data_IF_901698391104
#
_entry.id   IF_901698391104
#
_cell.length_a   1.000
_cell.length_b   1.000
_cell.length_c   1.000
_cell.angle_alpha   90.00
_cell.angle_beta   90.00
_cell.angle_gamma   90.00
#
_symmetry.space_group_name_H-M   'P 1'
#
loop_
_entity.id
_entity.type
_entity.pdbx_description
1 polymer ?
#
# COMPACT_ATOMS: atom_id res chain seq x y z
N UNK A 1 -13.69 26.80 -1.22
CA UNK A 1 -15.43 27.45 -0.96
C UNK A 1 -15.81 25.55 -0.63
N UNK A 2 -16.82 25.14 -0.47
CA UNK A 2 -17.34 23.62 -0.67
C UNK A 2 -17.93 23.48 -1.87
N UNK A 3 -18.32 24.32 -2.63
CA UNK A 3 -18.31 24.04 -4.37
C UNK A 3 -17.12 23.66 -4.98
N UNK A 4 -16.01 24.18 -4.98
CA UNK A 4 -14.97 23.64 -5.36
C UNK A 4 -14.17 22.37 -5.40
N UNK A 5 -14.46 22.30 -3.87
CA UNK A 5 -14.33 21.18 -3.14
C UNK A 5 -14.84 19.93 -4.18
N UNK A 6 -16.27 20.31 -4.34
CA UNK A 6 -17.14 19.38 -4.57
C UNK A 6 -16.86 19.38 -6.44
N UNK A 7 -16.79 19.94 -6.72
CA UNK A 7 -15.90 19.85 -8.67
C UNK A 7 -14.77 19.17 -8.58
N UNK A 8 -14.05 19.81 -8.14
CA UNK A 8 -12.18 19.18 -8.34
C UNK A 8 -12.62 17.60 -7.62
N UNK A 9 -13.39 16.71 -6.99
CA UNK A 9 -13.72 15.73 -6.67
C UNK A 9 -14.76 15.17 -7.82
N UNK A 10 -15.26 15.88 -8.22
CA UNK A 10 -16.30 15.76 -9.58
C UNK A 10 -15.25 15.30 -10.78
N UNK A 11 -14.24 16.52 -11.11
CA UNK A 11 -12.91 15.91 -11.88
C UNK A 11 -12.58 15.23 -11.85
N UNK A 12 -11.73 14.91 -10.84
CA UNK A 12 -10.60 13.72 -10.42
C UNK A 12 -11.65 11.99 -10.50
N UNK A 13 -12.89 12.31 -10.24
CA UNK A 13 -13.69 11.06 -10.47
C UNK A 13 -13.51 10.32 -11.91
N UNK A 14 -14.26 11.63 -12.68
CA UNK A 14 -14.62 11.36 -14.11
C UNK A 14 -13.71 11.14 -14.95
N UNK A 15 -12.17 11.82 -14.80
CA UNK A 15 -10.62 11.50 -15.45
C UNK A 15 -10.60 9.97 -15.21
N UNK A 16 -10.88 9.29 -13.88
CA UNK A 16 -10.68 7.87 -13.46
C UNK A 16 -11.54 7.15 -13.96
N UNK A 17 -12.97 7.26 -14.49
CA UNK A 17 -13.88 6.62 -14.61
C UNK A 17 -13.37 6.19 -16.27
N UNK A 18 -13.29 7.39 -16.92
CA UNK A 18 -12.92 7.30 -18.02
C UNK A 18 -11.90 6.61 -18.28
N UNK A 19 -10.94 6.72 -17.86
CA UNK A 19 -9.75 5.28 -17.95
C UNK A 19 -10.02 4.27 -17.28
N UNK A 20 -10.90 3.78 -16.65
CA UNK A 20 -11.38 2.82 -16.35
C UNK A 20 -11.98 2.07 -16.97
N UNK A 21 -12.95 3.06 -17.90
CA UNK A 21 -13.69 1.80 -18.68
C UNK A 21 -13.09 2.10 -20.54
N UNK A 22 -11.57 2.28 -20.43
CA UNK A 22 -10.96 2.25 -21.27
C UNK A 22 -10.68 0.98 -21.35
N UNK A 23 -9.85 0.42 -20.11
CA UNK A 23 -9.40 -0.90 -19.67
C UNK A 23 -10.01 -2.19 -20.34
N UNK A 24 -9.31 -2.59 -21.21
CA UNK A 24 -10.14 -4.09 -21.68
C UNK A 24 -10.07 -5.26 -20.66
N UNK A 25 -11.26 -5.82 -21.17
CA UNK A 25 -12.22 -6.61 -20.58
C UNK A 25 -11.88 -8.18 -21.17
N UNK A 26 -11.03 -8.42 -21.77
CA UNK A 26 -11.22 -9.71 -22.73
C UNK A 26 -10.82 -11.10 -21.96
N UNK A 27 -9.64 -10.68 -21.06
CA UNK A 27 -9.26 -11.93 -20.52
C UNK A 27 -10.46 -11.91 -18.58
N UNK A 28 -9.62 -13.22 -18.52
CA UNK A 28 -10.91 -13.64 -17.41
C UNK A 28 -10.16 -12.59 -15.77
N UNK A 29 -9.50 -12.33 -16.05
CA UNK A 29 -8.07 -11.54 -14.97
C UNK A 29 -8.36 -9.91 -14.97
N UNK A 30 -9.03 -9.48 -16.47
CA UNK A 30 -9.55 -8.09 -16.50
C UNK A 30 -10.83 -8.14 -16.39
N UNK A 31 -11.77 -9.35 -16.62
CA UNK A 31 -12.99 -9.20 -15.53
C UNK A 31 -13.08 -8.82 -14.63
N UNK A 32 -12.70 -9.71 -13.64
CA UNK A 32 -12.63 -9.72 -12.12
C UNK A 32 -12.17 -8.55 -11.68
N UNK A 33 -11.08 -7.69 -12.39
CA UNK A 33 -10.21 -6.73 -11.86
C UNK A 33 -11.43 -5.28 -11.82
N UNK A 34 -12.05 -5.52 -13.40
CA UNK A 34 -13.27 -4.27 -13.15
C UNK A 34 -14.29 -4.62 -12.26
N UNK A 35 -14.91 -5.98 -12.04
CA UNK A 35 -15.71 -6.66 -11.07
C UNK A 35 -15.66 -5.34 -9.79
N UNK A 36 -14.09 -5.94 -9.23
CA UNK A 36 -13.68 -5.60 -7.97
C UNK A 36 -13.43 -4.02 -7.99
N UNK A 37 -13.25 -2.93 -9.30
CA UNK A 37 -13.02 -1.87 -9.19
C UNK A 37 -15.00 -1.22 -8.81
N UNK A 38 -15.60 -2.17 -9.80
CA UNK A 38 -17.31 -1.65 -9.71
C UNK A 38 -17.74 -1.77 -8.34
N UNK A 39 -17.02 -2.96 -7.69
CA UNK A 39 -17.77 -2.99 -6.55
C UNK A 39 -17.39 -1.88 -5.37
N UNK A 40 -15.89 -1.47 -5.56
CA UNK A 40 -15.30 -0.39 -4.83
C UNK A 40 -16.20 0.73 -5.21
N UNK A 41 -16.76 1.49 -6.70
CA UNK A 41 -17.38 2.61 -6.71
C UNK A 41 -18.82 2.02 -6.43
N UNK A 42 -19.73 1.06 -6.01
CA UNK A 42 -20.89 0.79 -5.30
C UNK A 42 -20.85 1.10 -3.65
N UNK A 43 -19.63 0.34 -3.02
CA UNK A 43 -19.55 0.60 -1.58
C UNK A 43 -19.54 2.10 -1.39
N UNK A 44 -18.84 3.30 -2.36
CA UNK A 44 -18.47 4.14 -2.27
C UNK A 44 -19.91 5.15 -1.57
N UNK A 45 -20.46 4.29 -2.10
CA UNK A 45 -22.11 5.17 -1.64
C UNK A 45 -22.47 4.57 -0.18
N UNK A 46 -22.24 4.28 0.51
CA UNK A 46 -22.41 3.61 2.00
C UNK A 46 -22.19 4.77 3.06
N UNK A 47 -22.79 4.76 4.09
CA UNK A 47 -22.33 5.99 5.11
C UNK A 47 -20.94 5.89 5.24
N UNK A 48 -19.87 6.63 5.55
CA UNK A 48 -18.50 6.81 6.44
C UNK A 48 -18.71 5.86 7.47
N UNK A 49 -17.18 5.25 8.08
CA UNK A 49 -16.61 4.47 8.54
C UNK A 49 -15.20 3.72 8.63
N UNK A 50 -15.23 1.82 9.19
CA UNK A 50 -14.67 1.88 8.43
C UNK A 50 -14.94 0.88 7.37
N UNK A 51 -13.89 0.33 6.38
CA UNK A 51 -14.05 -0.66 5.78
C UNK A 51 -12.72 -1.42 5.00
N UNK A 52 -13.50 -2.43 4.31
CA UNK A 52 -11.89 -3.56 4.36
C UNK A 52 -12.14 -3.86 2.68
N UNK A 53 -10.90 -3.52 2.43
CA UNK A 53 -10.54 -4.14 0.83
C UNK A 53 -9.32 -5.23 1.11
N UNK A 54 -10.48 -6.42 1.06
CA UNK A 54 -9.72 -7.96 0.79
C UNK A 54 -9.91 -8.23 -0.61
N UNK A 55 -8.59 -8.23 -1.46
CA UNK A 55 -8.72 -8.47 -2.84
C UNK A 55 -6.92 -9.11 -3.14
N UNK A 56 -7.52 -9.99 -4.22
CA UNK A 56 -6.35 -11.24 -4.45
C UNK A 56 -4.80 -9.98 -4.78
N UNK A 57 -3.77 -10.41 -4.97
CA UNK A 57 -2.21 -9.84 -5.48
C UNK A 57 -2.68 -9.58 -6.56
N UNK A 58 -2.63 -7.94 -7.44
CA UNK A 58 -2.70 -8.18 -8.81
C UNK A 58 -4.41 -8.24 -9.35
N UNK A 59 -5.04 -8.12 -8.13
CA UNK A 59 -6.74 -7.69 -8.00
C UNK A 59 -6.42 -6.16 -8.40
N UNK A 60 -5.60 -5.31 -8.38
CA UNK A 60 -6.09 -3.68 -8.74
C UNK A 60 -6.38 -3.02 -7.72
N UNK A 61 -5.66 -3.36 -6.65
CA UNK A 61 -6.25 -2.57 -5.48
C UNK A 61 -5.54 -1.33 -5.12
N UNK A 62 -4.90 -0.79 -5.41
CA UNK A 62 -4.45 1.09 -5.74
C UNK A 62 -5.26 1.75 -6.14
N UNK A 63 -5.62 1.21 -7.51
CA UNK A 63 -6.89 1.67 -8.37
C UNK A 63 -7.97 1.92 -8.13
N UNK A 64 -8.52 0.76 -7.58
CA UNK A 64 -9.94 0.52 -6.95
C UNK A 64 -10.06 0.75 -5.66
N UNK A 65 -8.83 1.07 -4.83
CA UNK A 65 -8.92 1.96 -3.95
C UNK A 65 -9.22 3.28 -3.92
N UNK A 66 -8.29 3.71 -5.43
CA UNK A 66 -8.85 5.25 -5.24
C UNK A 66 -9.73 5.64 -5.88
N UNK A 67 -10.48 4.42 -6.23
CA UNK A 67 -11.57 4.92 -7.18
C UNK A 67 -12.84 4.96 -5.98
N UNK A 68 -12.59 3.92 -4.73
CA UNK A 68 -13.94 3.87 -4.09
C UNK A 68 -12.89 4.98 -3.12
N UNK A 69 -12.04 5.86 -2.85
CA UNK A 69 -11.72 6.64 -2.23
C UNK A 69 -12.30 8.47 -3.12
N UNK A 70 -12.27 8.15 -4.60
CA UNK A 70 -12.52 9.52 -4.85
C UNK A 70 -14.10 9.49 -4.92
N UNK A 71 -14.55 8.36 -5.01
CA UNK A 71 -16.55 8.50 -4.81
C UNK A 71 -16.93 9.02 -3.71
N UNK A 72 -16.25 8.76 -2.79
CA UNK A 72 -16.68 8.59 -1.38
C UNK A 72 -16.35 9.85 -1.04
N UNK A 73 -15.26 10.40 -1.41
CA UNK A 73 -15.12 11.64 -1.04
C UNK A 73 -15.66 12.88 -1.52
N UNK A 74 -16.41 12.58 -2.87
CA UNK A 74 -17.11 13.43 -3.51
C UNK A 74 -18.54 13.23 -2.74
N UNK A 75 -19.02 12.00 -3.01
CA UNK A 75 -20.15 12.06 -2.11
C UNK A 75 -20.52 12.87 -0.68
N UNK A 76 -19.74 13.03 0.55
CA UNK A 76 -19.66 12.89 1.64
C UNK A 76 -18.60 14.05 2.02
N UNK A 77 -18.43 15.18 0.68
CA UNK A 77 -18.03 16.66 0.37
C UNK A 77 -16.65 16.10 1.65
N UNK A 78 -15.88 15.31 1.46
CA UNK A 78 -14.35 14.66 2.33
C UNK A 78 -13.10 15.94 1.55
N UNK A 79 -12.49 16.28 2.89
CA UNK A 79 -11.73 17.59 2.92
C UNK A 79 -10.41 16.76 1.97
N UNK A 80 -10.05 15.64 2.34
CA UNK A 80 -8.74 15.18 1.25
C UNK A 80 -9.22 13.75 1.55
N UNK A 81 -8.09 12.71 0.99
CA UNK A 81 -7.57 11.82 0.59
C UNK A 81 -6.42 11.45 1.03
N UNK A 82 -5.90 10.24 2.00
CA UNK A 82 -4.67 10.27 2.25
C UNK A 82 -4.23 8.60 1.75
N UNK A 83 -3.37 8.56 0.98
CA UNK A 83 -2.99 7.30 0.94
C UNK A 83 -1.46 6.51 1.75
N UNK A 84 -1.38 5.58 2.64
CA UNK A 84 -0.77 4.92 3.03
C UNK A 84 0.01 3.83 2.54
N UNK A 85 1.22 3.57 2.66
CA UNK A 85 2.15 2.32 2.37
C UNK A 85 3.49 2.16 3.45
N UNK A 86 3.32 0.91 3.76
CA UNK A 86 4.35 0.86 4.69
C UNK A 86 5.89 0.85 4.23
N UNK A 87 6.33 0.20 3.41
CA UNK A 87 7.00 0.09 2.31
C UNK A 87 7.86 1.62 1.51
N UNK A 88 8.83 2.20 1.19
CA UNK A 88 9.61 3.73 0.77
C UNK A 88 8.65 2.93 -1.19
N UNK A 89 9.35 2.19 -1.28
CA UNK A 89 9.29 1.49 -2.89
C UNK A 89 7.82 0.79 -3.42
N UNK A 90 6.95 0.80 -2.46
CA UNK A 90 5.63 0.71 -2.85
C UNK A 90 4.52 1.85 -2.86
N UNK A 91 4.96 2.76 -1.83
CA UNK A 91 4.70 3.91 -1.85
C UNK A 91 5.36 4.79 -3.36
N UNK A 92 6.67 4.69 -3.66
CA UNK A 92 6.93 5.25 -4.80
C UNK A 92 5.72 4.71 -6.42
N UNK A 93 5.76 3.76 -6.10
CA UNK A 93 5.09 2.92 -7.27
C UNK A 93 3.17 3.41 -7.04
N UNK A 94 2.65 3.24 -5.57
CA UNK A 94 1.32 3.73 -5.63
C UNK A 94 0.95 5.54 -5.89
N UNK A 95 2.03 6.10 -5.75
CA UNK A 95 2.16 7.20 -5.94
C UNK A 95 2.58 7.96 -7.61
N UNK A 96 3.33 7.22 -8.38
CA UNK A 96 3.35 7.01 -9.98
C UNK A 96 1.80 6.62 -10.68
N UNK A 97 1.17 5.51 -9.74
CA UNK A 97 0.20 5.07 -10.58
C UNK A 97 -0.74 6.30 -10.35
N UNK A 98 -1.35 6.35 -8.94
CA UNK A 98 -2.32 7.32 -8.57
C UNK A 98 -2.15 8.73 -9.87
N UNK A 99 -0.86 9.13 -9.91
CA UNK A 99 -0.57 10.69 -10.55
C UNK A 99 -1.14 10.15 -12.11
N UNK A 100 -0.98 9.14 -12.38
CA UNK A 100 -1.58 8.73 -14.00
C UNK A 100 -3.38 9.26 -14.33
N UNK A 101 -3.75 8.96 -13.12
CA UNK A 101 -5.81 9.24 -12.71
C UNK A 101 -5.74 10.40 -12.41
N UNK A 102 -5.23 10.96 -11.03
CA UNK A 102 -5.35 12.57 -11.03
C UNK A 102 -5.04 13.73 -12.25
N UNK A 103 -3.77 13.32 -13.24
CA UNK A 103 -3.63 14.04 -13.71
C UNK A 103 -3.02 15.96 -13.43
N UNK A 104 -3.16 15.98 -11.99
CA UNK A 104 -2.77 17.34 -11.45
C UNK A 104 -1.92 17.15 -10.14
N UNK A 105 -0.44 17.39 -10.60
CA UNK A 105 0.52 17.47 -9.35
C UNK A 105 0.59 18.40 -8.20
N UNK A 106 -0.65 19.46 -8.54
CA UNK A 106 -0.29 20.48 -7.32
C UNK A 106 -1.57 20.05 -6.73
N UNK A 107 -2.20 19.28 -6.86
CA UNK A 107 -3.08 18.44 -5.81
C UNK A 107 -2.89 17.14 -5.44
N UNK A 108 -1.59 16.98 -5.40
CA UNK A 108 -1.14 15.87 -4.76
C UNK A 108 0.43 16.39 -3.87
N UNK A 109 0.27 15.88 -3.04
CA UNK A 109 1.48 15.76 -1.88
C UNK A 109 2.35 14.69 -1.66
N UNK A 110 2.95 14.43 -1.80
CA UNK A 110 4.30 12.94 -1.40
C UNK A 110 5.01 13.76 -0.17
N UNK A 111 4.75 12.99 1.30
CA UNK A 111 5.43 13.14 2.33
C UNK A 111 5.90 11.78 3.05
N UNK A 112 7.56 11.90 3.05
CA UNK A 112 8.25 10.90 3.48
C UNK A 112 9.27 10.95 3.58
N UNK A 113 10.54 10.35 4.46
CA UNK A 113 11.89 10.61 4.87
C UNK A 113 12.80 10.81 3.48
N UNK A 114 12.45 10.25 2.15
CA UNK A 114 13.81 9.85 1.05
C UNK A 114 13.25 10.70 -0.03
N UNK A 115 12.16 12.06 0.22
CA UNK A 115 12.22 13.00 -0.81
C UNK A 115 13.55 13.57 -0.57
N UNK A 116 13.90 13.75 -1.90
CA UNK A 116 15.53 14.15 -2.26
C UNK A 116 15.07 15.47 -2.37
N UNK A 117 15.43 16.60 -1.87
CA UNK A 117 15.39 17.96 -2.10
C UNK A 117 16.12 18.05 -3.30
N UNK A 118 15.75 18.05 -4.27
CA UNK A 118 16.27 18.42 -5.92
C UNK A 118 16.01 20.31 -6.06
N UNK A 119 17.38 20.16 -6.43
CA UNK A 119 17.23 22.26 -6.84
C UNK A 119 16.21 22.41 -7.17
N UNK A 120 15.00 23.14 -6.64
CA UNK A 120 13.99 23.94 -7.58
C UNK A 120 13.97 25.13 -6.82
N UNK A 121 13.59 26.07 -7.54
CA UNK A 121 13.50 27.86 -7.03
C UNK A 121 13.00 28.09 -5.70
N UNK A 122 13.62 28.64 -4.74
CA UNK A 122 13.25 28.85 -4.08
C UNK A 122 11.81 28.81 -3.03
N UNK A 123 10.69 29.70 -3.63
CA UNK A 123 9.75 29.81 -3.50
C UNK A 123 8.33 28.65 -3.70
N UNK A 124 8.85 27.83 -4.77
CA UNK A 124 8.35 26.37 -4.58
C UNK A 124 8.51 25.74 -3.73
N UNK A 125 10.07 25.76 -3.06
CA UNK A 125 10.51 25.10 -1.91
C UNK A 125 9.87 25.26 -0.31
N UNK A 126 9.35 26.57 -0.46
CA UNK A 126 8.69 27.07 0.93
C UNK A 126 7.69 26.95 0.71
N UNK A 127 6.67 27.15 -0.72
CA UNK A 127 5.33 26.60 -0.64
C UNK A 127 5.24 24.96 -0.36
N UNK A 128 6.15 24.12 -0.73
CA UNK A 128 6.07 22.59 -0.71
C UNK A 128 6.55 21.98 0.92
N UNK A 129 7.60 23.19 1.17
CA UNK A 129 7.64 22.72 2.75
C UNK A 129 6.13 23.59 4.06
N UNK A 130 5.74 24.06 3.43
CA UNK A 130 4.35 24.36 4.30
C UNK A 130 3.31 23.92 3.96
N UNK A 131 3.30 23.03 2.84
CA UNK A 131 1.98 22.12 2.92
C UNK A 131 2.58 20.96 3.37
N UNK A 132 3.83 20.66 3.31
CA UNK A 132 4.38 19.49 4.12
C UNK A 132 4.21 19.32 6.00
N UNK A 133 4.17 20.97 6.13
CA UNK A 133 3.98 21.39 7.91
C UNK A 133 2.62 21.10 7.95
N UNK A 134 1.47 21.41 7.40
CA UNK A 134 -0.05 21.52 7.67
C UNK A 134 -0.54 20.21 6.81
N UNK A 135 -0.43 19.60 5.81
CA UNK A 135 -0.74 18.35 5.34
C UNK A 135 -2.45 18.77 4.31
N UNK A 136 -2.52 20.01 4.13
CA UNK A 136 -3.31 20.87 3.31
C UNK A 136 -3.53 20.50 1.93
N UNK A 137 -2.81 19.51 1.12
CA UNK A 137 -3.06 19.22 -0.37
C UNK A 137 -4.36 18.08 0.24
N UNK A 138 -5.35 17.88 -1.36
CA UNK A 138 -6.29 17.45 -1.18
C UNK A 138 -6.04 15.49 -1.19
N UNK A 139 -4.83 15.75 -1.88
CA UNK A 139 -4.35 14.10 -2.13
C UNK A 139 -2.81 14.29 -1.47
N UNK A 140 -2.86 13.22 -0.48
CA UNK A 140 -1.37 13.22 -0.05
C UNK A 140 -1.40 11.95 0.35
N UNK A 141 -0.05 11.40 -0.11
CA UNK A 141 0.49 10.17 -0.06
C UNK A 141 1.63 9.99 0.83
N UNK A 142 1.75 9.44 1.41
CA UNK A 142 2.63 9.20 2.59
C UNK A 142 2.82 7.35 3.33
N UNK A 143 3.73 7.25 3.84
CA UNK A 143 3.93 6.20 4.53
C UNK A 143 2.84 6.02 5.91
N UNK A 144 2.63 4.63 6.43
CA UNK A 144 2.22 4.44 7.95
C UNK A 144 2.69 4.66 8.83
N UNK A 145 4.24 4.72 8.71
CA UNK A 145 4.96 5.28 10.11
C UNK A 145 4.64 6.88 10.02
N UNK A 146 4.36 7.67 9.16
CA UNK A 146 4.45 8.85 9.08
C UNK A 146 2.66 9.20 9.57
N UNK A 147 1.81 8.81 8.98
CA UNK A 147 0.20 8.43 9.91
C UNK A 147 0.56 7.91 11.47
N UNK A 148 1.01 6.95 11.68
CA UNK A 148 1.07 6.69 13.25
C UNK A 148 1.51 7.57 13.92
N UNK A 149 2.62 8.04 13.57
CA UNK A 149 4.05 9.50 14.08
C UNK A 149 2.95 10.73 14.67
N UNK A 150 1.75 11.08 13.66
CA UNK A 150 0.96 11.97 13.82
C UNK A 150 -0.15 12.04 15.38
N UNK A 151 -0.54 10.56 14.78
CA UNK A 151 -1.82 10.35 16.39
C UNK A 151 -1.11 10.05 17.21
N UNK A 152 0.02 10.00 17.73
CA UNK A 152 0.96 9.23 18.89
C UNK A 152 1.82 9.86 19.05
N UNK A 153 2.85 10.80 18.08
CA UNK A 153 3.87 11.65 18.24
C UNK A 153 3.57 12.97 19.14
N UNK A 154 3.56 13.32 20.76
CA UNK A 154 3.55 14.60 20.59
C UNK A 154 4.14 15.81 20.49
N UNK A 155 4.52 15.29 19.16
CA UNK A 155 5.88 16.65 18.24
C UNK A 155 4.77 17.83 18.28
N UNK A 156 4.86 19.29 17.59
CA UNK A 156 4.07 20.06 17.18
C UNK A 156 3.76 19.94 15.81
N UNK A 157 4.69 19.53 14.66
CA UNK A 157 4.37 18.86 13.60
C UNK A 157 3.52 18.31 13.69
N UNK A 158 3.51 17.04 14.34
CA UNK A 158 2.26 16.25 14.30
C UNK A 158 1.00 16.35 14.59
N UNK A 159 1.32 17.69 15.77
CA UNK A 159 -0.15 18.07 16.16
C UNK A 159 -0.89 18.60 15.22
N UNK A 160 0.34 19.72 14.56
CA UNK A 160 -0.36 21.30 13.16
C UNK A 160 -1.07 19.91 12.06
N UNK A 161 -0.42 18.63 11.62
CA UNK A 161 -1.09 17.83 10.77
C UNK A 161 -1.87 17.11 11.37
N UNK A 162 -2.62 17.29 12.58
CA UNK A 162 -3.57 16.05 13.10
C UNK A 162 -4.86 16.52 12.46
N UNK A 163 -5.42 18.08 12.68
CA UNK A 163 -6.35 18.29 12.07
C UNK A 163 -6.76 17.99 10.29
N UNK A 164 -6.00 17.41 9.67
CA UNK A 164 -5.87 17.72 8.26
C UNK A 164 -6.10 16.09 8.09
N UNK A 165 -6.07 14.88 9.10
CA UNK A 165 -7.12 14.34 8.83
C UNK A 165 -8.44 14.15 9.16
N UNK A 166 -8.94 15.10 9.63
CA UNK A 166 -10.63 15.40 9.73
C UNK A 166 -11.19 15.19 8.51
N UNK A 167 -12.09 14.26 9.00
CA UNK A 167 -13.43 14.79 7.79
C UNK A 167 -12.35 14.32 5.86
N UNK A 168 -11.69 13.44 6.26
CA UNK A 168 -10.97 12.31 5.18
C UNK A 168 -11.11 11.19 4.98
N UNK A 169 -10.99 10.47 3.55
CA UNK A 169 -11.15 9.21 3.61
C UNK A 169 -9.58 8.77 3.55
N UNK A 170 -8.78 7.87 4.49
CA UNK A 170 -7.86 7.14 5.03
C UNK A 170 -7.42 5.98 3.95
N UNK A 171 -6.89 5.57 3.31
CA UNK A 171 -6.45 4.44 2.52
C UNK A 171 -5.22 3.77 3.37
N UNK A 172 -5.43 2.70 4.25
CA UNK A 172 -4.14 2.27 4.91
C UNK A 172 -4.14 0.88 4.18
N UNK A 173 -2.54 0.71 3.37
CA UNK A 173 -2.47 -0.55 2.43
C UNK A 173 -1.51 -1.45 3.41
N UNK A 174 -1.37 -2.72 2.68
CA UNK A 174 -0.42 -3.86 3.54
C UNK A 174 -0.71 -3.58 5.51
N UNK A 175 -2.26 -3.44 6.04
CA UNK A 175 -2.65 -2.81 7.36
C UNK A 175 -1.98 -4.14 7.93
N UNK A 176 -2.00 -5.06 7.27
CA UNK A 176 -1.21 -6.74 8.54
C UNK A 176 0.49 -6.39 8.81
N UNK A 177 1.34 -5.04 7.92
CA UNK A 177 2.33 -4.95 8.66
C UNK A 177 2.43 -4.25 10.02
N UNK A 178 0.92 -3.86 10.58
CA UNK A 178 1.26 -2.94 11.84
C UNK A 178 1.25 -4.06 12.99
N UNK A 179 2.26 -3.82 13.40
CA UNK A 179 3.17 -4.63 14.54
C UNK A 179 1.79 -5.06 15.79
N UNK A 180 1.77 -6.26 15.71
CA UNK A 180 1.12 -6.95 16.86
C UNK A 180 0.81 -6.57 18.11
N UNK A 181 1.71 -5.93 18.55
CA UNK A 181 1.93 -4.81 20.17
C UNK A 181 1.24 -3.91 19.77
N UNK A 182 0.75 -3.24 18.76
CA UNK A 182 1.01 -2.15 18.14
C UNK A 182 -0.89 -2.15 17.60
N UNK A 183 -1.55 -3.13 18.10
CA UNK A 183 -2.64 -3.22 16.81
C UNK A 183 -3.72 -2.71 17.40
N UNK A 184 -3.68 -2.89 18.94
CA UNK A 184 -4.91 -1.97 20.20
C UNK A 184 -4.87 -0.33 20.20
N UNK A 185 -4.02 0.07 20.05
CA UNK A 185 -3.79 1.15 19.61
C UNK A 185 -3.76 1.97 19.01
N UNK A 186 -3.37 1.12 17.76
CA UNK A 186 -3.74 0.86 15.74
C UNK A 186 -5.50 0.92 16.14
N UNK A 187 -6.36 0.25 16.30
CA UNK A 187 -7.75 -0.10 16.82
C UNK A 187 -8.06 0.97 17.10
N UNK A 188 -7.62 1.57 18.08
CA UNK A 188 -8.25 3.02 19.20
C UNK A 188 -7.94 3.79 18.08
N UNK A 189 -7.15 4.13 18.01
CA UNK A 189 -6.90 5.40 16.70
C UNK A 189 -7.60 5.13 15.75
N UNK A 190 -8.06 4.09 14.90
CA UNK A 190 -9.05 4.02 14.05
C UNK A 190 -10.52 4.24 14.52
N UNK A 191 -10.93 3.81 15.26
CA UNK A 191 -12.32 4.12 16.26
C UNK A 191 -12.08 6.01 16.46
N UNK A 192 -11.21 6.44 17.04
CA UNK A 192 -11.08 7.67 16.99
C UNK A 192 -11.45 8.44 15.89
N UNK A 193 -11.04 8.23 14.73
CA UNK A 193 -10.73 8.58 13.46
C UNK A 193 -12.10 8.41 12.63
N UNK A 194 -12.59 7.40 12.88
CA UNK A 194 -13.75 7.10 12.33
C UNK A 194 -14.91 7.72 12.72
N UNK A 195 -15.34 7.63 14.46
CA UNK A 195 -16.52 8.13 15.27
C UNK A 195 -16.58 9.67 15.49
N UNK A 196 -15.34 10.37 15.78
CA UNK A 196 -14.86 11.50 16.21
C UNK A 196 -14.54 12.46 15.17
N UNK A 197 -13.58 12.00 14.47
CA UNK A 197 -12.82 12.36 13.31
C UNK A 197 -13.76 13.04 11.89
N UNK A 198 -14.95 12.04 11.81
CA UNK A 198 -15.49 12.12 10.69
C UNK A 198 -14.70 11.43 9.43
N UNK A 199 -13.91 10.81 9.51
CA UNK A 199 -13.02 9.50 8.69
C UNK A 199 -13.12 8.32 8.35
N UNK A 200 -13.39 8.10 6.99
CA UNK A 200 -13.22 7.13 6.27
C UNK A 200 -12.18 6.44 5.94
N UNK A 201 -12.50 5.20 7.06
CA UNK A 201 -11.05 4.20 7.19
C UNK A 201 -11.40 3.24 6.03
N UNK A 202 -10.24 2.95 5.14
CA UNK A 202 -10.05 2.01 4.31
C UNK A 202 -8.68 0.92 5.01
N UNK A 203 -8.81 -0.21 5.04
CA UNK A 203 -7.92 -1.42 5.90
C UNK A 203 -7.66 -2.07 4.31
N UNK A 204 -6.99 -1.68 3.33
CA UNK A 204 -6.55 -2.55 2.63
C UNK A 204 -5.14 -3.75 2.91
N UNK A 205 -5.66 -5.33 2.45
CA UNK A 205 -4.37 -6.13 2.53
C UNK A 205 -5.20 -7.40 1.62
N UNK A 206 -4.03 -8.30 1.17
CA UNK A 206 -4.27 -9.16 0.91
C UNK A 206 -4.92 -10.43 2.10
N UNK A 207 -4.40 -10.08 3.30
CA UNK A 207 -4.80 -10.73 4.59
C UNK A 207 -4.92 -10.29 5.54
N UNK A 208 -6.18 -10.17 5.78
CA UNK A 208 -6.84 -9.01 7.07
C UNK A 208 -6.19 -9.66 8.22
N UNK A 209 -5.19 -8.89 9.38
CA UNK A 209 -4.87 -8.85 10.37
C UNK A 209 -6.22 -9.22 11.18
N UNK A 210 -6.10 -10.06 12.75
CA UNK A 210 -7.32 -10.14 13.22
C UNK A 210 -7.30 -9.52 14.31
N UNK A 211 -8.38 -8.39 13.99
CA UNK A 211 -8.42 -7.08 15.27
C UNK A 211 -9.95 -7.29 15.76
N UNK A 212 -10.55 -8.72 15.86
CA UNK A 212 -11.27 -8.96 16.77
C UNK A 212 -11.20 -9.59 17.64
N UNK A 213 -9.78 -9.74 17.79
CA UNK A 213 -9.73 -10.64 19.40
C UNK A 213 -8.34 -9.92 20.07
N UNK A 214 -8.36 -8.65 19.90
CA UNK A 214 -7.53 -7.88 20.64
C UNK A 214 -8.55 -6.95 21.75
N UNK A 215 -7.46 -6.47 22.87
CA UNK A 215 -8.04 -5.56 23.77
C UNK A 215 -8.95 -4.95 23.38
N UNK A 216 -8.51 -4.18 22.33
CA UNK A 216 -9.45 -2.72 21.99
C UNK A 216 -9.53 -3.10 20.27
N UNK A 217 -11.20 -4.11 19.85
CA UNK A 217 -11.07 -4.09 18.63
C UNK A 217 -11.89 -2.56 18.40
N UNK A 218 -11.89 -2.51 16.96
CA UNK A 218 -12.58 -1.77 16.13
C UNK A 218 -13.92 -1.89 16.12
N UNK A 219 -14.67 -0.84 16.80
CA UNK A 219 -16.04 -0.76 16.95
C UNK A 219 -16.97 -0.65 15.72
N UNK A 220 -18.02 -1.38 15.58
CA UNK A 220 -18.85 -1.56 14.70
C UNK A 220 -18.66 -2.54 13.52
N UNK A 221 -19.37 -2.65 12.61
CA UNK A 221 -19.09 -3.45 11.59
C UNK A 221 -18.28 -2.95 10.36
N UNK A 222 -17.02 -3.79 10.30
CA UNK A 222 -16.11 -3.65 9.65
C UNK A 222 -16.70 -3.99 8.38
N UNK A 223 -17.20 -2.88 6.90
CA UNK A 223 -17.81 -3.48 6.01
C UNK A 223 -16.67 -3.77 4.85
N UNK A 224 -17.15 -5.10 4.70
CA UNK A 224 -16.57 -5.50 3.12
C UNK A 224 -16.59 -4.88 1.98
N UNK A 225 -15.77 -4.04 0.98
CA UNK A 225 -15.88 -2.94 0.35
C UNK A 225 -16.21 -4.37 -0.76
N UNK A 226 -15.14 -5.39 -1.31
CA UNK A 226 -15.60 -6.84 -2.16
C UNK A 226 -15.66 -7.73 -0.98
N UNK A 227 -16.89 -8.42 -1.22
CA UNK A 227 -17.27 -9.78 -0.08
C UNK A 227 -16.37 -10.86 -0.65
N UNK A 228 -16.28 -11.94 -0.04
CA UNK A 228 -15.50 -12.66 -0.61
C UNK A 228 -15.94 -13.96 -1.28
N UNK A 229 -15.42 -13.82 -2.75
CA UNK A 229 -15.68 -14.91 -3.68
C UNK A 229 -14.86 -15.72 -3.98
N UNK A 230 -15.13 -17.43 -3.57
CA UNK A 230 -14.02 -18.46 -4.19
C UNK A 230 -13.43 -18.17 -5.49
N UNK A 231 -14.81 -18.29 -6.46
CA UNK A 231 -14.73 -18.10 -7.94
C UNK A 231 -13.42 -17.05 -8.42
N UNK A 232 -13.57 -15.79 -7.72
CA UNK A 232 -13.13 -14.71 -7.89
C UNK A 232 -11.75 -14.94 -7.34
N UNK A 233 -11.10 -15.48 -6.08
CA UNK A 233 -9.87 -15.49 -5.85
C UNK A 233 -8.92 -16.77 -6.74
N UNK A 234 -9.59 -17.58 -7.44
CA UNK A 234 -9.05 -18.71 -8.10
C UNK A 234 -8.71 -18.30 -9.87
N UNK A 235 -9.14 -16.86 -10.03
CA UNK A 235 -8.99 -16.41 -11.43
C UNK A 235 -7.41 -15.93 -10.86
N UNK A 236 -7.05 -15.47 -9.74
CA UNK A 236 -5.71 -15.19 -9.43
C UNK A 236 -5.07 -16.11 -8.99
N UNK A 237 -5.11 -17.07 -9.10
CA UNK A 237 -3.94 -18.06 -8.45
C UNK A 237 -2.96 -18.37 -9.20
N UNK A 238 -1.94 -18.05 -9.29
CA UNK A 238 -1.01 -18.15 -10.30
C UNK A 238 0.34 -19.42 -9.52
N UNK A 239 -0.10 -19.61 -8.31
CA UNK A 239 1.06 -20.36 -7.65
C UNK A 239 0.26 -21.85 -6.73
N UNK A 240 0.57 -22.53 -7.24
CA UNK A 240 0.25 -24.23 -6.17
C UNK A 240 1.33 -24.39 -4.99
N UNK A 241 0.70 -24.26 -3.59
CA UNK A 241 1.21 -24.47 -2.37
C UNK A 241 1.45 -25.77 -1.97
N UNK A 242 2.68 -26.21 -2.33
CA UNK A 242 3.03 -27.42 -1.26
C UNK A 242 3.73 -26.95 -0.03
N UNK A 243 3.49 -27.91 0.82
CA UNK A 243 4.14 -28.18 2.36
C UNK A 243 5.12 -29.03 2.02
N UNK A 244 6.56 -28.63 2.10
CA UNK A 244 7.60 -30.12 2.42
C UNK A 244 7.99 -30.43 3.27
N UNK A 245 7.35 -29.92 4.84
CA UNK A 245 7.91 -30.12 5.98
C UNK A 245 8.93 -29.35 6.57
N UNK A 246 9.88 -29.69 7.73
CA UNK A 246 11.21 -29.10 7.84
C UNK A 246 12.01 -29.39 7.33
N UNK A 247 12.98 -28.53 7.02
CA UNK A 247 14.00 -29.04 6.37
C UNK A 247 15.13 -28.14 7.40
N UNK A 248 16.98 -28.97 7.58
CA UNK A 248 17.84 -28.34 7.67
C UNK A 248 17.98 -26.85 6.58
N UNK A 249 19.16 -26.23 6.38
CA UNK A 249 19.35 -25.27 5.63
C UNK A 249 20.53 -26.52 4.49
N UNK A 250 20.97 -27.54 4.86
CA UNK A 250 21.59 -28.60 3.85
C UNK A 250 20.86 -29.31 2.74
N UNK A 251 19.04 -30.08 3.55
CA UNK A 251 18.63 -30.38 3.05
C UNK A 251 17.69 -29.13 2.08
N UNK A 252 17.66 -27.99 2.18
CA UNK A 252 16.78 -26.91 1.27
C UNK A 252 18.13 -26.72 0.30
N UNK A 253 19.36 -26.74 0.23
CA UNK A 253 20.30 -26.77 -0.51
C UNK A 253 20.63 -27.88 -1.64
N UNK A 254 20.09 -29.00 -1.14
CA UNK A 254 20.28 -30.35 -1.90
C UNK A 254 18.69 -30.49 -2.59
N UNK A 255 17.82 -30.00 -1.85
CA UNK A 255 16.32 -29.68 -2.47
C UNK A 255 16.25 -28.78 -3.68
N UNK A 256 16.87 -27.31 -3.48
CA UNK A 256 17.22 -26.56 -4.66
C UNK A 256 17.80 -26.76 -5.78
N UNK A 257 18.84 -27.40 -5.33
CA UNK A 257 19.61 -28.20 -6.80
C UNK A 257 18.70 -29.09 -7.82
N UNK A 258 18.23 -30.33 -7.05
CA UNK A 258 17.76 -31.32 -7.51
C UNK A 258 16.03 -30.01 -8.68
N UNK A 259 15.35 -29.28 -7.64
CA UNK A 259 14.04 -28.73 -8.10
C UNK A 259 14.84 -27.65 -9.81
N UNK A 260 16.23 -27.26 -9.19
CA UNK A 260 16.67 -26.55 -11.17
C UNK A 260 16.81 -27.41 -12.15
N UNK A 261 17.45 -28.69 -11.73
CA UNK A 261 17.01 -29.65 -13.01
C UNK A 261 15.32 -29.97 -13.65
N UNK A 262 14.54 -29.12 -13.09
CA UNK A 262 13.35 -29.28 -13.68
C UNK A 262 12.92 -27.70 -13.73
N UNK A 263 13.41 -26.76 -13.37
CA UNK A 263 13.26 -25.43 -13.81
C UNK A 263 13.95 -24.17 -14.08
N UNK A 264 13.38 -23.02 -14.92
CA UNK A 264 14.70 -22.16 -15.39
C UNK A 264 15.23 -21.52 -14.42
N UNK A 265 14.36 -21.15 -13.19
CA UNK A 265 14.92 -20.47 -11.78
C UNK A 265 14.23 -20.64 -10.81
N UNK A 266 14.89 -20.40 -9.61
CA UNK A 266 14.08 -20.51 -8.29
C UNK A 266 15.03 -19.50 -7.02
N UNK A 267 13.65 -18.92 -6.47
CA UNK A 267 13.92 -18.11 -5.81
C UNK A 267 14.02 -18.55 -4.02
N UNK A 268 14.43 -18.46 -3.18
CA UNK A 268 14.82 -18.88 -1.78
C UNK A 268 14.81 -17.73 -0.53
N UNK A 269 13.77 -17.34 -0.23
CA UNK A 269 13.28 -16.82 0.83
C UNK A 269 13.47 -17.33 2.06
N UNK A 270 14.60 -16.03 2.86
CA UNK A 270 14.89 -16.61 4.07
C UNK A 270 14.73 -15.62 5.31
N UNK A 271 14.12 -15.82 6.21
CA UNK A 271 13.88 -14.87 7.65
C UNK A 271 14.59 -14.61 8.21
N UNK A 272 16.16 -14.46 7.86
CA UNK A 272 17.22 -14.04 9.07
C UNK A 272 18.38 -13.90 7.53
N UNK A 273 19.38 -12.92 7.91
CA UNK A 273 20.27 -12.93 7.40
C UNK A 273 21.26 -13.72 6.99
N UNK A 274 21.34 -14.41 8.19
CA UNK A 274 22.42 -15.69 8.27
C UNK A 274 22.23 -16.95 8.19
N UNK A 275 20.58 -17.31 7.75
CA UNK A 275 20.24 -18.43 6.82
C UNK A 275 20.56 -18.22 5.55
N UNK A 276 19.97 -17.29 4.94
CA UNK A 276 20.84 -16.56 3.47
C UNK A 276 21.61 -16.68 2.90
N UNK A 277 23.22 -15.96 3.99
CA UNK A 277 24.33 -16.49 3.78
C UNK A 277 24.53 -17.99 4.14
N UNK A 278 24.85 -18.71 4.51
CA UNK A 278 24.73 -19.44 4.74
C UNK A 278 24.28 -20.79 3.37
N UNK A 279 22.97 -20.17 3.23
CA UNK A 279 23.07 -20.95 2.12
C UNK A 279 22.93 -20.83 0.41
N UNK A 280 23.63 -19.46 0.63
CA UNK A 280 25.03 -18.95 -0.56
C UNK A 280 25.81 -19.71 -0.44
N UNK A 281 26.76 -20.15 1.04
CA UNK A 281 27.79 -20.99 0.54
C UNK A 281 27.70 -22.15 0.48
N UNK A 282 26.41 -22.67 0.77
CA UNK A 282 26.24 -24.33 0.46
C UNK A 282 26.22 -24.37 -1.42
N UNK A 283 25.57 -23.36 -1.15
CA UNK A 283 25.40 -23.29 -3.52
C UNK A 283 26.36 -22.24 -3.90
N UNK A 284 27.05 -21.58 -3.39
CA UNK A 284 28.33 -21.12 -4.28
C UNK A 284 29.08 -21.66 -5.79
N UNK A 285 29.22 -23.08 -5.14
CA UNK A 285 30.61 -23.60 -6.15
C UNK A 285 29.48 -24.95 -6.87
N UNK A 286 28.20 -24.44 -7.02
CA UNK A 286 27.14 -25.10 -8.09
C UNK A 286 27.57 -24.69 -9.66
N UNK A 287 27.39 -25.37 -10.22
CA UNK A 287 27.30 -24.65 -11.68
C UNK A 287 26.17 -23.86 -12.56
N UNK A 288 25.04 -23.43 -11.36
CA UNK A 288 24.35 -22.77 -12.08
C UNK A 288 24.58 -20.75 -11.65
N UNK A 289 24.62 -20.10 -12.22
CA UNK A 289 23.74 -18.36 -11.72
C UNK A 289 23.26 -18.56 -10.41
N UNK A 290 24.22 -17.93 -9.23
CA UNK A 290 23.39 -17.35 -8.10
C UNK A 290 23.38 -16.08 -7.34
N UNK A 291 22.65 -15.29 -6.65
CA UNK A 291 22.45 -14.31 -6.31
C UNK A 291 22.15 -14.18 -5.29
N UNK A 292 22.83 -13.15 -4.45
CA UNK A 292 21.97 -12.87 -2.89
C UNK A 292 21.68 -12.02 -2.34
N UNK A 293 20.33 -11.41 -2.07
CA UNK A 293 19.88 -10.13 -1.73
C UNK A 293 19.65 -10.07 -0.61
N UNK A 294 20.23 -9.43 0.61
CA UNK A 294 19.85 -8.64 1.43
C UNK A 294 19.41 -6.98 2.09
N UNK A 295 18.80 -6.51 2.79
CA UNK A 295 18.61 -5.38 3.13
C UNK A 295 19.56 -5.18 3.59
N UNK A 296 20.94 -5.07 3.86
CA UNK A 296 21.92 -4.72 4.31
C UNK A 296 22.87 -4.34 3.42
N UNK A 297 22.44 -5.34 2.09
CA UNK A 297 23.33 -4.45 0.55
C UNK A 297 22.68 -3.22 -0.05
N UNK A 298 21.57 -3.05 0.54
CA UNK A 298 21.06 -1.66 -0.14
C UNK A 298 21.15 -0.32 0.66
N UNK A 299 22.23 -0.30 1.86
CA UNK A 299 22.25 0.63 3.10
C UNK A 299 24.17 0.79 2.86
N UNK A 300 25.25 -0.16 2.10
CA UNK A 300 26.45 0.29 2.12
C UNK A 300 27.32 0.60 1.10
N UNK A 301 28.07 1.34 1.09
CA UNK A 301 28.29 2.21 0.04
C UNK A 301 29.33 0.99 -0.89
N UNK A 302 29.81 -0.03 -0.83
CA UNK A 302 30.09 -1.47 -1.10
C UNK A 302 28.85 -2.17 -2.40
N UNK A 303 27.69 -1.68 -2.24
CA UNK A 303 26.62 -2.45 -2.88
C UNK A 303 26.47 -0.94 -4.50
N UNK A 304 27.12 0.05 -4.31
CA UNK A 304 27.65 0.49 -5.52
C UNK A 304 28.48 0.12 -6.68
N UNK A 305 29.49 -0.59 -6.52
CA UNK A 305 30.57 -1.32 -6.96
C UNK A 305 29.77 -2.74 -7.50
N UNK A 306 28.96 -3.73 -7.06
CA UNK A 306 28.14 -4.18 -7.40
C UNK A 306 27.26 -4.03 -8.19
N UNK A 307 26.76 -2.99 -8.17
CA UNK A 307 26.16 -2.89 -9.36
C UNK A 307 26.22 -2.22 -10.55
N UNK A 308 27.18 -2.06 -10.92
CA UNK A 308 28.28 -2.75 -12.47
C UNK A 308 27.68 -4.29 -13.01
N UNK A 309 27.18 -4.96 -12.62
CA UNK A 309 27.22 -6.15 -12.78
C UNK A 309 25.92 -7.28 -12.67
N UNK A 310 24.92 -6.24 -12.60
CA UNK A 310 23.78 -6.50 -12.71
C UNK A 310 22.51 -5.61 -13.99
N UNK A 311 23.10 -5.47 -14.88
CA UNK A 311 22.59 -5.26 -16.16
C UNK A 311 21.10 -6.31 -16.70
N UNK A 312 20.36 -5.94 -16.00
CA UNK A 312 18.81 -6.61 -16.71
C UNK A 312 18.00 -5.95 -17.55
#
# INVERSE_FOLDING_TARGET
SGEELEQMWFTLLTRTEEKLNAFSSKTPIDQARRMISNQCGQAAEQAGGVFRLSVPTGGGKTLSGLRFALAHARKYRKQRIIFTSPLLSILDQNAKEIRKYIQDDSLILEHHSNLVRTEQNSEQLDERELLTETWEAPVIITTLVQLLNILFSGKTTCIRRFHSLCNSVIVIDEVQTVPSKMLSMFSLAVNFLAEICGVTVVLCSATQPCTEQIEHPIHGPIRDIVPYDPALWQVFQRTDIQSVGSMSLEQIADFAVKKLEHVDSLLIVCNKKNQSEHLYSLLKDKSFALFSLSACLLYTSDAADERSSVDL
#
